data_IF_944471853675
#
_entry.id   IF_944471853675
#
_cell.length_a   1.000
_cell.length_b   1.000
_cell.length_c   1.000
_cell.angle_alpha   90.00
_cell.angle_beta   90.00
_cell.angle_gamma   90.00
#
_symmetry.space_group_name_H-M   'P 1'
#
loop_
_entity.id
_entity.type
_entity.pdbx_description
1 polymer ?
#
# COMPACT_ATOMS: atom_id res chain seq x y z
N UNK A 1 -53.77 42.93 -54.26
CA UNK A 1 -53.89 41.79 -54.96
C UNK A 1 -52.80 40.30 -53.95
N UNK A 2 -52.66 39.72 -53.32
CA UNK A 2 -51.49 38.74 -52.60
C UNK A 2 -50.11 39.39 -52.76
N UNK A 3 -49.99 39.34 -51.33
CA UNK A 3 -49.94 37.75 -50.38
C UNK A 3 -48.68 37.37 -50.28
N UNK A 4 -47.73 37.71 -49.52
CA UNK A 4 -46.73 37.03 -49.11
C UNK A 4 -45.89 37.23 -47.70
N UNK A 5 -46.98 36.30 -46.98
CA UNK A 5 -46.34 36.37 -45.72
C UNK A 5 -44.80 35.69 -45.57
N UNK A 6 -44.36 36.28 -45.16
CA UNK A 6 -42.84 36.51 -44.35
C UNK A 6 -42.94 35.47 -43.04
N UNK A 7 -41.97 34.34 -43.44
CA UNK A 7 -42.30 33.37 -42.25
C UNK A 7 -40.67 34.01 -41.54
N UNK A 8 -41.28 34.31 -39.94
CA UNK A 8 -39.90 34.66 -39.53
C UNK A 8 -39.55 33.00 -39.07
N UNK A 9 -38.39 32.81 -39.16
CA UNK A 9 -38.13 31.71 -38.45
C UNK A 9 -37.20 32.06 -36.91
N UNK A 10 -37.26 32.02 -35.98
CA UNK A 10 -36.66 32.13 -34.85
C UNK A 10 -35.91 31.08 -34.34
N UNK A 11 -34.82 31.58 -34.52
CA UNK A 11 -33.44 30.87 -34.16
C UNK A 11 -33.08 30.79 -32.89
N UNK A 12 -33.25 28.98 -32.74
CA UNK A 12 -33.41 28.63 -31.14
C UNK A 12 -31.71 28.60 -30.71
N UNK A 13 -31.30 29.34 -30.31
CA UNK A 13 -30.08 29.01 -29.52
C UNK A 13 -30.02 27.85 -28.50
N UNK A 14 -29.43 27.23 -28.51
CA UNK A 14 -29.38 26.01 -28.22
C UNK A 14 -28.06 26.49 -27.41
N UNK A 15 -27.58 26.79 -25.91
CA UNK A 15 -26.72 26.94 -25.31
C UNK A 15 -26.19 25.59 -24.83
N UNK A 16 -25.06 24.97 -25.19
CA UNK A 16 -24.53 23.93 -24.80
C UNK A 16 -23.95 23.88 -23.42
N UNK A 17 -24.53 23.77 -22.36
CA UNK A 17 -23.77 23.73 -21.20
C UNK A 17 -23.10 22.84 -21.12
N UNK A 18 -21.44 23.00 -21.35
CA UNK A 18 -20.43 21.55 -21.10
C UNK A 18 -20.26 21.52 -19.37
N UNK A 19 -20.84 21.01 -18.95
CA UNK A 19 -20.71 20.62 -17.47
C UNK A 19 -19.43 19.70 -17.43
N UNK A 20 -18.45 20.49 -17.43
CA UNK A 20 -16.99 19.76 -16.48
C UNK A 20 -17.11 19.19 -15.64
N UNK A 21 -17.49 17.84 -15.95
CA UNK A 21 -17.11 17.13 -14.49
C UNK A 21 -15.61 16.49 -14.36
N UNK A 22 -15.10 17.03 -13.26
CA UNK A 22 -14.19 17.19 -12.77
C UNK A 22 -14.13 15.50 -12.35
N UNK A 23 -14.29 14.02 -12.81
CA UNK A 23 -13.35 13.14 -12.48
C UNK A 23 -12.43 12.85 -11.69
N UNK A 24 -12.63 13.40 -10.43
CA UNK A 24 -11.59 12.98 -9.50
C UNK A 24 -10.86 11.23 -9.94
N UNK A 25 -9.75 10.88 -10.33
CA UNK A 25 -9.53 9.67 -10.80
C UNK A 25 -9.93 8.99 -9.22
N UNK A 26 -10.10 7.62 -9.11
CA UNK A 26 -10.53 6.78 -8.56
C UNK A 26 -9.15 6.55 -8.14
N UNK A 27 -8.78 6.35 -6.70
CA UNK A 27 -7.66 6.10 -6.43
C UNK A 27 -7.96 4.52 -6.43
N UNK A 28 -7.40 4.20 -7.35
CA UNK A 28 -7.37 2.61 -8.07
C UNK A 28 -7.12 1.52 -6.38
N UNK A 29 -7.82 0.98 -5.83
CA UNK A 29 -7.44 0.14 -4.70
C UNK A 29 -7.04 -1.34 -5.45
N UNK A 30 -5.73 -1.75 -4.54
CA UNK A 30 -4.86 -2.74 -5.39
C UNK A 30 -6.07 -3.77 -5.71
N UNK A 31 -6.03 -4.37 -6.99
CA UNK A 31 -6.51 -5.60 -7.31
C UNK A 31 -6.37 -6.52 -6.70
N UNK A 32 -7.18 -7.87 -7.01
CA UNK A 32 -6.87 -9.24 -6.02
C UNK A 32 -5.75 -10.21 -6.75
N UNK A 33 -5.43 -9.58 -8.26
CA UNK A 33 -4.08 -9.77 -8.93
C UNK A 33 -2.74 -8.86 -8.43
N UNK A 34 -2.62 -7.59 -8.06
CA UNK A 34 -1.89 -6.79 -7.42
C UNK A 34 -1.56 -7.55 -6.03
N UNK A 35 -2.26 -7.89 -5.22
CA UNK A 35 -2.42 -8.52 -3.91
C UNK A 35 -1.67 -9.87 -4.02
N UNK A 36 -1.92 -10.67 -5.08
CA UNK A 36 -1.25 -12.31 -5.15
C UNK A 36 -0.01 -11.82 -5.40
N UNK A 37 0.63 -10.73 -6.25
CA UNK A 37 1.87 -10.70 -7.19
C UNK A 37 2.35 -10.11 -6.22
N UNK A 38 2.40 -9.15 -5.00
CA UNK A 38 3.29 -8.43 -3.73
C UNK A 38 3.08 -10.15 -2.90
N UNK A 39 2.07 -10.84 -2.85
CA UNK A 39 2.17 -11.76 -1.50
C UNK A 39 3.54 -12.94 -2.13
N UNK A 40 3.58 -13.55 -3.56
CA UNK A 40 4.09 -13.98 -4.28
C UNK A 40 5.58 -13.76 -4.40
N UNK A 41 5.87 -12.45 -4.61
CA UNK A 41 7.32 -11.69 -4.66
C UNK A 41 7.48 -11.76 -3.30
N UNK A 42 7.08 -11.29 -1.99
CA UNK A 42 7.43 -11.12 -0.69
C UNK A 42 7.50 -12.89 -0.22
N UNK A 43 7.11 -13.50 -0.88
CA UNK A 43 7.50 -15.33 -0.54
C UNK A 43 8.55 -15.31 -1.38
N UNK A 44 8.33 -15.61 -2.21
CA UNK A 44 9.79 -15.93 -3.14
C UNK A 44 11.44 -15.32 -2.52
N UNK A 45 11.02 -13.86 -2.16
CA UNK A 45 12.42 -13.05 -1.76
C UNK A 45 12.77 -13.61 -0.98
N UNK A 46 12.07 -14.23 0.40
CA UNK A 46 12.22 -14.23 1.43
C UNK A 46 12.82 -15.71 1.94
N UNK A 47 12.25 -16.61 1.48
CA UNK A 47 12.71 -18.12 0.67
C UNK A 47 13.97 -18.04 0.05
N UNK A 48 13.95 -17.07 -0.91
CA UNK A 48 15.26 -17.65 -1.76
C UNK A 48 16.66 -16.30 -1.51
N UNK A 49 16.17 -15.53 0.15
CA UNK A 49 17.55 -14.81 0.68
C UNK A 49 17.98 -13.83 0.04
N UNK A 50 16.76 -13.22 -0.96
CA UNK A 50 16.78 -12.01 -1.77
C UNK A 50 16.10 -11.00 -1.21
N UNK A 51 17.00 -10.20 -0.01
CA UNK A 51 17.45 -9.04 0.45
C UNK A 51 16.49 -7.99 -0.32
N UNK A 52 17.33 -7.83 -1.89
CA UNK A 52 17.43 -6.29 -2.62
C UNK A 52 15.55 -6.22 -2.94
N UNK A 53 15.10 -7.67 -3.33
CA UNK A 53 13.92 -7.56 -3.90
C UNK A 53 13.04 -7.11 -2.60
N UNK A 54 13.29 -8.16 -1.10
CA UNK A 54 12.48 -7.56 -0.28
C UNK A 54 12.34 -6.09 0.24
N UNK A 55 13.76 -5.10 -0.19
CA UNK A 55 13.97 -4.13 0.23
C UNK A 55 13.17 -2.90 -0.59
N UNK A 56 13.16 -3.44 -1.82
CA UNK A 56 12.21 -3.12 -3.24
C UNK A 56 10.34 -2.92 -2.91
N UNK A 57 10.29 -3.58 -2.05
CA UNK A 57 8.96 -3.33 -1.51
C UNK A 57 8.78 -2.38 -0.30
N UNK A 58 9.57 -1.93 0.02
CA UNK A 58 9.39 -0.82 1.14
C UNK A 58 9.38 0.52 0.71
N UNK A 59 8.49 1.42 0.89
CA UNK A 59 8.12 2.90 0.59
C UNK A 59 8.90 3.13 1.22
N UNK A 60 9.88 4.42 0.68
CA UNK A 60 10.65 5.02 1.37
C UNK A 60 11.19 6.38 0.88
N UNK A 61 9.79 6.85 0.52
CA UNK A 61 10.14 8.30 0.20
C UNK A 61 9.59 8.90 1.08
N UNK A 62 10.65 10.10 1.86
CA UNK A 62 10.17 10.62 3.08
C UNK A 62 10.67 9.96 4.22
N UNK A 63 10.69 8.44 4.35
CA UNK A 63 11.01 7.91 5.46
C UNK A 63 12.66 8.25 5.75
N UNK A 64 12.24 8.40 7.12
CA UNK A 64 13.55 8.34 8.39
C UNK A 64 14.25 7.42 8.13
N UNK A 65 15.99 8.32 7.75
CA UNK A 65 17.09 7.20 7.25
C UNK A 65 17.14 5.72 8.52
N UNK A 66 16.89 6.29 9.73
CA UNK A 66 17.30 5.13 11.04
C UNK A 66 15.91 4.58 10.87
N UNK A 67 14.62 4.65 10.68
CA UNK A 67 13.70 3.83 10.75
C UNK A 67 13.85 3.05 9.85
N UNK A 68 14.01 3.54 8.18
CA UNK A 68 14.77 2.39 6.92
C UNK A 68 15.50 2.07 7.13
N UNK A 69 16.43 1.53 8.05
CA UNK A 69 17.55 1.15 8.48
C UNK A 69 17.56 0.12 8.81
N UNK A 70 16.33 0.08 9.83
CA UNK A 70 15.69 -0.76 11.01
C UNK A 70 14.72 -1.50 9.82
N UNK A 71 14.09 -1.06 9.30
CA UNK A 71 12.96 -1.84 8.43
C UNK A 71 13.37 -2.53 7.67
N UNK A 72 14.70 -2.22 6.86
CA UNK A 72 15.56 -3.31 6.30
C UNK A 72 16.57 -4.44 7.07
N UNK A 73 16.40 -4.23 7.83
CA UNK A 73 17.18 -5.46 8.88
C UNK A 73 16.13 -6.16 8.91
N UNK A 74 14.55 -5.67 9.85
CA UNK A 74 13.49 -6.29 9.80
C UNK A 74 13.00 -7.32 8.82
N UNK A 75 12.93 -6.87 7.83
CA UNK A 75 12.53 -7.45 6.54
C UNK A 75 13.62 -8.60 6.17
N UNK A 76 14.72 -8.74 7.11
CA UNK A 76 15.58 -9.66 6.27
C UNK A 76 15.47 -10.89 7.69
N UNK A 77 15.11 -10.63 8.46
CA UNK A 77 15.35 -11.72 9.79
C UNK A 77 14.60 -12.83 9.14
N UNK A 78 15.04 -14.20 9.16
CA UNK A 78 14.92 -15.36 9.05
C UNK A 78 14.70 -15.73 7.73
N UNK A 79 15.48 -14.82 6.74
CA UNK A 79 15.03 -15.49 4.96
C UNK A 79 15.64 -16.63 5.11
N UNK A 80 15.30 -17.08 4.30
CA UNK A 80 15.87 -18.70 3.98
C UNK A 80 14.89 -19.67 4.64
N UNK A 81 14.34 -18.93 5.35
CA UNK A 81 13.64 -20.51 6.48
C UNK A 81 11.79 -20.42 5.02
N UNK A 82 11.37 -21.49 5.35
CA UNK A 82 9.92 -22.20 4.27
C UNK A 82 9.04 -21.46 4.87
N UNK A 83 7.86 -20.43 4.74
CA UNK A 83 7.22 -19.99 4.31
C UNK A 83 6.22 -21.28 4.49
N UNK A 84 5.38 -21.63 5.79
CA UNK A 84 4.37 -22.45 5.75
C UNK A 84 2.93 -21.63 5.34
N UNK A 85 2.75 -20.63 5.59
CA UNK A 85 1.54 -19.53 5.32
C UNK A 85 1.81 -17.85 5.06
N UNK A 86 1.62 -17.30 3.86
CA UNK A 86 1.77 -15.97 3.67
C UNK A 86 0.30 -15.54 3.26
N UNK A 87 -0.76 -14.33 3.60
CA UNK A 87 -1.20 -13.44 3.45
C UNK A 87 -1.86 -12.11 3.64
N UNK A 88 -2.52 -11.15 2.96
CA UNK A 88 -2.86 -10.48 2.95
C UNK A 88 -4.24 -10.31 3.95
N UNK A 89 -4.45 -9.69 5.05
CA UNK A 89 -5.73 -10.12 5.91
C UNK A 89 -5.96 -8.67 6.00
N UNK A 90 -7.43 -8.36 6.16
CA UNK A 90 -7.71 -6.73 6.46
C UNK A 90 -7.52 -6.37 8.10
N UNK A 91 -7.03 -5.10 8.47
CA UNK A 91 -7.00 -4.46 9.26
C UNK A 91 -8.16 -4.84 9.96
N UNK A 92 -8.01 -5.20 11.49
CA UNK A 92 -8.57 -5.34 12.90
C UNK A 92 -8.65 -3.47 13.20
N UNK A 93 -10.02 -2.75 14.21
CA UNK A 93 -10.02 -1.61 14.69
C UNK A 93 -8.85 -1.72 15.51
N UNK A 94 -8.17 -2.74 16.32
CA UNK A 94 -6.67 -2.57 16.94
C UNK A 94 -5.46 -1.86 16.04
N UNK A 95 -5.51 -2.73 14.44
CA UNK A 95 -4.48 -2.70 13.66
C UNK A 95 -4.59 -1.08 13.51
N UNK A 96 -5.92 -0.71 13.22
CA UNK A 96 -5.51 0.66 12.79
C UNK A 96 -5.36 1.87 13.59
N UNK A 97 -6.12 1.45 15.03
CA UNK A 97 -5.32 2.17 16.22
C UNK A 97 -3.96 2.25 16.58
N UNK A 98 -3.28 1.19 15.78
CA UNK A 98 -1.58 0.72 16.52
C UNK A 98 -1.08 1.80 14.68
N UNK A 99 -1.67 1.57 13.85
CA UNK A 99 -1.07 2.55 12.67
C UNK A 99 -1.23 3.78 12.81
N UNK A 100 -2.52 4.22 13.40
CA UNK A 100 -2.16 5.64 14.06
C UNK A 100 -1.26 6.45 14.60
N UNK A 101 -0.94 5.70 15.01
CA UNK A 101 0.22 5.97 16.68
C UNK A 101 1.38 6.59 16.25
N UNK A 102 1.75 7.76 16.68
CA UNK A 102 3.20 8.32 16.34
C UNK A 102 3.78 7.48 17.45
N UNK A 103 5.43 7.26 16.63
CA UNK A 103 6.30 6.61 17.69
C UNK A 103 7.58 7.18 17.64
N UNK A 104 8.27 7.34 18.94
CA UNK A 104 9.40 8.16 18.92
C UNK A 104 10.39 7.64 17.79
N UNK A 105 11.32 8.43 17.55
CA UNK A 105 12.18 7.78 16.90
C UNK A 105 13.55 7.73 17.46
N UNK A 106 14.47 7.58 17.10
CA UNK A 106 15.91 7.36 17.97
C UNK A 106 16.56 8.66 18.19
N UNK A 107 15.79 9.57 17.26
CA UNK A 107 16.49 11.20 17.51
C UNK A 107 15.91 11.93 18.47
N UNK A 108 14.69 11.12 18.73
CA UNK A 108 13.73 12.05 19.97
C UNK A 108 12.37 12.58 18.95
N UNK A 109 12.57 12.68 17.85
CA UNK A 109 11.43 13.03 16.71
C UNK A 109 10.15 12.30 16.74
N UNK A 110 9.08 12.58 16.41
CA UNK A 110 7.89 11.65 16.64
C UNK A 110 8.08 11.49 14.70
N UNK A 111 7.59 10.32 15.05
CA UNK A 111 7.29 9.07 13.19
C UNK A 111 6.36 8.93 13.51
N UNK A 112 5.96 8.71 12.12
CA UNK A 112 4.48 8.21 11.88
C UNK A 112 4.34 7.26 10.48
N UNK A 113 4.00 6.41 10.13
CA UNK A 113 3.97 5.72 8.91
C UNK A 113 4.00 6.39 7.66
N UNK A 114 4.53 5.98 6.50
CA UNK A 114 4.88 7.35 5.28
C UNK A 114 3.59 7.02 4.67
N UNK A 115 2.65 5.71 4.58
CA UNK A 115 1.44 5.36 3.94
C UNK A 115 0.72 5.07 4.99
N UNK A 116 -0.94 5.37 4.72
CA UNK A 116 -2.17 4.74 5.24
C UNK A 116 -2.00 3.15 5.14
N UNK A 117 -1.85 2.30 6.39
CA UNK A 117 -2.07 0.90 6.06
C UNK A 117 -3.72 0.20 5.66
N UNK A 118 -3.86 -0.05 4.50
CA UNK A 118 -5.09 -0.30 3.77
C UNK A 118 -5.19 -2.14 3.94
N UNK A 119 -3.92 -3.12 4.79
CA UNK A 119 -4.07 -4.47 4.89
C UNK A 119 -2.83 -4.70 5.34
N UNK A 120 -2.23 -6.02 5.94
CA UNK A 120 -1.47 -6.57 7.14
C UNK A 120 -1.25 -7.79 6.45
N UNK A 121 -0.16 -7.77 6.02
CA UNK A 121 0.81 -9.04 5.62
C UNK A 121 0.92 -9.94 6.97
N UNK A 122 0.49 -11.13 6.92
CA UNK A 122 0.56 -12.09 8.05
C UNK A 122 1.67 -13.31 7.46
N UNK A 123 2.47 -13.50 8.29
CA UNK A 123 3.68 -14.80 7.15
C UNK A 123 4.16 -15.50 8.85
N UNK A 124 3.95 -16.66 8.42
CA UNK A 124 4.13 -17.83 9.44
C UNK A 124 5.85 -18.24 8.37
N UNK A 125 6.30 -18.63 9.30
CA UNK A 125 7.71 -18.90 9.12
C UNK A 125 7.82 -20.83 9.81
N UNK A 126 8.37 -21.47 9.22
CA UNK A 126 9.10 -22.36 10.17
C UNK A 126 10.43 -22.66 10.01
N UNK A 127 10.85 -22.78 11.42
CA UNK A 127 12.08 -22.97 11.50
C UNK A 127 12.34 -24.46 11.75
N UNK A 128 13.07 -25.41 11.23
CA UNK A 128 13.47 -26.76 11.87
C UNK A 128 14.99 -26.62 12.29
N UNK A 129 14.97 -27.17 13.48
CA UNK A 129 16.82 -27.56 14.01
C UNK A 129 16.08 -29.22 14.26
N UNK A 130 17.39 -29.91 14.00
CA UNK A 130 17.77 -30.88 14.12
C UNK A 130 16.83 -31.74 15.32
N UNK A 131 16.45 -30.99 16.40
CA UNK A 131 15.38 -31.59 17.24
C UNK A 131 14.28 -31.15 17.71
N UNK A 132 13.98 -30.03 16.98
CA UNK A 132 12.22 -29.50 17.02
C UNK A 132 12.34 -28.11 15.83
N UNK A 133 11.07 -28.40 15.65
CA UNK A 133 10.21 -27.20 14.82
C UNK A 133 9.28 -26.37 15.41
N UNK A 134 9.84 -25.13 15.12
CA UNK A 134 9.33 -23.89 15.78
C UNK A 134 8.42 -23.17 14.55
N UNK A 135 7.46 -22.58 14.78
CA UNK A 135 7.05 -21.85 14.08
C UNK A 135 6.59 -20.37 14.69
N UNK A 136 7.55 -19.22 13.44
CA UNK A 136 7.21 -17.68 14.13
C UNK A 136 6.01 -17.01 13.33
N UNK A 137 5.27 -16.14 14.00
CA UNK A 137 4.49 -14.91 12.73
C UNK A 137 4.58 -13.51 13.00
N UNK A 138 4.88 -13.19 11.60
CA UNK A 138 5.71 -12.15 11.90
C UNK A 138 4.26 -11.16 11.10
N UNK A 139 3.93 -10.25 11.36
CA UNK A 139 2.70 -9.25 10.71
C UNK A 139 3.21 -7.39 10.31
N UNK A 140 2.96 -7.65 9.04
CA UNK A 140 3.84 -6.33 8.58
C UNK A 140 2.29 -5.65 7.60
N UNK A 141 2.40 -4.30 8.03
CA UNK A 141 1.57 -3.36 7.71
C UNK A 141 1.45 -3.41 6.27
N UNK A 142 0.66 -3.26 5.32
CA UNK A 142 0.72 -2.98 3.55
C UNK A 142 0.05 -1.52 3.33
N UNK A 143 0.39 -0.10 3.03
CA UNK A 143 -0.31 0.59 2.13
C UNK A 143 -0.62 0.63 1.01
N UNK A 144 -1.13 1.19 0.21
CA UNK A 144 -1.04 1.59 -1.40
C UNK A 144 -0.82 2.87 -1.31
N UNK A 145 0.22 2.57 -2.80
CA UNK A 145 0.07 4.24 -3.33
C UNK A 145 0.70 4.15 -4.96
N UNK A 146 -0.03 4.95 -5.84
CA UNK A 146 0.15 4.74 -7.24
C UNK A 146 -0.28 3.13 -7.75
N UNK A 147 -1.43 2.72 -7.44
CA UNK A 147 -1.68 1.51 -7.90
C UNK A 147 -0.64 0.43 -7.04
N UNK A 148 -0.01 0.51 -6.15
CA UNK A 148 0.77 -0.79 -5.87
C UNK A 148 0.74 -0.30 -4.26
N UNK A 149 1.21 -1.95 -3.98
CA UNK A 149 1.26 -2.35 -2.41
C UNK A 149 2.30 -2.24 -2.36
N UNK A 150 2.69 -1.45 -1.00
CA UNK A 150 4.03 -1.18 -0.35
C UNK A 150 4.19 -1.45 1.47
N UNK A 151 5.36 -1.58 1.58
CA UNK A 151 5.37 -1.86 3.48
C UNK A 151 6.23 -0.48 3.78
N UNK A 152 5.28 0.49 4.53
CA UNK A 152 5.37 1.66 4.65
C UNK A 152 5.77 1.59 5.75
N UNK A 153 7.59 2.49 5.57
CA UNK A 153 8.40 3.08 6.62
C UNK A 153 8.05 4.08 7.42
N UNK A 154 8.28 4.22 8.69
CA UNK A 154 8.06 5.71 9.36
C UNK A 154 8.98 6.99 8.55
N UNK A 155 8.19 8.06 8.77
CA UNK A 155 8.84 9.48 8.33
C UNK A 155 8.64 10.29 9.56
N UNK A 156 8.99 11.37 9.57
CA UNK A 156 8.73 12.00 10.82
C UNK A 156 7.29 13.00 10.52
N UNK A 157 6.78 12.68 11.28
CA UNK A 157 5.12 13.39 11.71
C UNK A 157 5.62 14.62 11.73
N UNK A 158 4.15 15.32 10.89
CA UNK A 158 4.28 16.72 10.55
C UNK A 158 3.65 17.73 11.67
#
# INVERSE_FOLDING_TARGET
MFGGEGVRMRGILIVLAVAAASAGAPSLAATPAQERAFVDTYRKAFEAKDAATLHSLLYTKGADPKALGFYRMMTTVGMGAKVASIALVDLTPEDRARADRSMPGVDGKMLRLSLEPVKKLVIRVETKTADATSTGTNEVFVGEHDGKLWIPVPAPAP
#
